data_IF_760832066895
#
_entry.id   IF_760832066895
#
_cell.length_a   1.000
_cell.length_b   1.000
_cell.length_c   1.000
_cell.angle_alpha   90.00
_cell.angle_beta   90.00
_cell.angle_gamma   90.00
#
_symmetry.space_group_name_H-M   'P 1'
#
loop_
_entity.id
_entity.type
_entity.pdbx_description
1 polymer ?
#
# COMPACT_ATOMS: atom_id res chain seq x y z
N UNK A 1 -10.58 12.39 0.74
CA UNK A 1 -11.77 12.40 1.37
C UNK A 1 -11.68 12.91 2.86
N UNK A 2 -11.15 12.60 4.22
CA UNK A 2 -10.65 13.04 5.46
C UNK A 2 -10.81 14.50 5.39
N UNK A 3 -9.84 14.44 4.78
CA UNK A 3 -9.83 16.35 5.19
C UNK A 3 -11.07 17.15 4.29
N UNK A 4 -11.19 16.90 3.03
CA UNK A 4 -12.56 17.60 2.47
C UNK A 4 -13.89 17.65 3.67
N UNK A 5 -14.30 16.41 4.09
CA UNK A 5 -14.74 16.17 4.89
C UNK A 5 -14.69 16.92 6.31
N UNK A 6 -13.58 16.84 6.82
CA UNK A 6 -13.54 17.45 7.71
C UNK A 6 -13.58 19.03 7.66
N UNK A 7 -13.06 19.45 6.74
CA UNK A 7 -13.55 21.21 6.28
C UNK A 7 -14.39 21.06 6.18
N UNK A 8 -16.08 20.51 5.88
CA UNK A 8 -17.07 20.65 5.66
C UNK A 8 -17.96 20.15 7.04
N UNK A 9 -17.45 19.14 7.64
CA UNK A 9 -18.54 18.84 8.45
C UNK A 9 -17.86 18.51 10.15
N UNK A 10 -16.45 19.11 10.04
CA UNK A 10 -15.77 19.63 11.34
C UNK A 10 -15.77 18.53 11.97
N UNK A 11 -16.05 18.47 13.56
CA UNK A 11 -16.52 17.32 14.56
C UNK A 11 -17.02 16.52 14.27
N UNK A 12 -17.83 16.25 13.17
CA UNK A 12 -19.18 15.24 13.16
C UNK A 12 -18.12 14.36 12.07
N UNK A 13 -17.67 14.21 11.54
CA UNK A 13 -16.40 13.28 10.93
C UNK A 13 -15.06 12.50 12.04
N UNK A 14 -15.80 10.97 12.25
CA UNK A 14 -14.51 10.31 12.95
C UNK A 14 -14.12 9.27 12.00
N UNK A 15 -12.54 9.64 11.87
CA UNK A 15 -12.01 8.15 10.86
C UNK A 15 -11.30 7.07 12.04
N UNK A 16 -11.69 6.07 11.09
CA UNK A 16 -10.96 4.82 12.02
C UNK A 16 -9.60 4.43 10.61
N UNK A 17 -8.68 4.24 11.08
CA UNK A 17 -7.09 3.74 11.02
C UNK A 17 -6.94 2.59 11.44
N UNK A 18 -6.93 1.51 10.22
CA UNK A 18 -6.59 0.13 10.81
C UNK A 18 -5.02 -0.02 10.83
N UNK A 19 -4.45 -0.28 11.63
CA UNK A 19 -3.02 -0.51 11.55
C UNK A 19 -3.03 -2.27 11.37
N UNK A 20 -2.92 -2.67 10.26
CA UNK A 20 -3.14 -4.30 9.88
C UNK A 20 -1.39 -5.32 9.92
N UNK A 21 -0.35 -4.42 10.49
CA UNK A 21 1.23 -4.86 10.35
C UNK A 21 1.60 -5.33 8.90
N UNK A 22 0.87 -5.02 8.18
CA UNK A 22 1.35 -4.81 6.78
C UNK A 22 2.11 -3.49 5.81
N UNK A 23 1.75 -2.39 7.04
CA UNK A 23 2.12 -1.32 6.11
C UNK A 23 3.62 -0.86 5.88
N UNK A 24 4.04 0.13 5.40
CA UNK A 24 5.32 0.54 4.91
C UNK A 24 6.21 1.03 6.49
N UNK A 25 7.41 1.07 6.64
CA UNK A 25 7.99 1.89 7.77
C UNK A 25 7.87 3.21 8.00
N UNK A 26 7.11 2.84 9.21
CA UNK A 26 6.88 4.21 9.75
C UNK A 26 5.79 4.94 9.01
N UNK A 27 4.51 4.46 7.92
CA UNK A 27 3.22 4.88 7.79
C UNK A 27 2.33 5.23 8.32
N UNK A 28 2.23 4.52 9.39
CA UNK A 28 1.39 4.62 10.68
C UNK A 28 1.44 6.09 11.20
N UNK A 29 2.45 6.01 11.95
CA UNK A 29 2.80 7.60 12.37
C UNK A 29 2.86 8.58 11.79
N UNK A 30 3.18 8.44 10.42
CA UNK A 30 3.12 9.97 9.26
C UNK A 30 1.57 9.91 9.01
N UNK A 31 0.71 9.18 9.04
CA UNK A 31 -0.66 8.97 8.60
C UNK A 31 -1.07 10.03 10.17
N UNK A 32 -0.95 9.64 11.30
CA UNK A 32 -1.34 10.11 12.53
C UNK A 32 -0.74 11.69 12.50
N UNK A 33 1.00 11.82 11.99
CA UNK A 33 1.34 13.24 11.99
C UNK A 33 0.36 14.35 11.56
N UNK A 34 0.58 13.95 9.96
CA UNK A 34 -0.01 14.48 8.86
C UNK A 34 -1.12 15.06 8.85
N UNK A 35 -2.38 14.11 9.52
CA UNK A 35 -3.75 14.16 9.69
C UNK A 35 -4.91 14.53 10.48
N UNK A 36 -4.10 13.91 11.53
CA UNK A 36 -4.43 14.84 12.92
C UNK A 36 -3.34 15.90 13.31
N UNK A 37 -1.75 15.89 13.24
CA UNK A 37 -1.04 16.87 14.03
C UNK A 37 -1.50 18.36 12.77
N UNK A 38 -1.44 18.17 11.42
CA UNK A 38 -1.79 19.54 10.52
C UNK A 38 -3.29 19.84 10.58
N UNK A 39 -3.88 18.88 10.12
CA UNK A 39 -5.41 19.06 10.04
C UNK A 39 -6.18 19.14 10.83
N UNK A 40 -5.94 18.54 12.21
CA UNK A 40 -6.66 18.41 13.12
C UNK A 40 -7.79 17.10 12.95
N UNK A 41 -7.67 16.13 12.61
CA UNK A 41 -9.00 15.24 11.84
C UNK A 41 -9.08 14.49 13.29
N UNK A 42 -10.27 14.14 13.88
CA UNK A 42 -10.49 12.72 14.84
C UNK A 42 -10.36 11.21 14.02
N UNK A 43 -9.37 10.91 14.35
CA UNK A 43 -8.39 9.56 13.93
C UNK A 43 -8.34 8.66 15.29
N UNK A 44 -9.25 7.60 15.11
CA UNK A 44 -9.21 6.43 15.91
C UNK A 44 -8.08 5.38 15.36
N UNK A 45 -6.95 5.14 15.62
CA UNK A 45 -5.83 4.24 15.40
C UNK A 45 -6.23 2.99 15.82
N UNK A 46 -6.60 1.70 15.43
CA UNK A 46 -6.62 0.60 15.54
C UNK A 46 -5.23 -0.61 15.59
N UNK A 47 -4.90 -0.92 16.36
CA UNK A 47 -3.51 -1.97 16.18
C UNK A 47 -4.50 -3.13 15.98
N UNK A 48 -4.67 -4.02 14.60
CA UNK A 48 -4.66 -4.99 14.95
C UNK A 48 -3.54 -5.80 14.13
N UNK A 49 -2.42 -5.53 13.83
CA UNK A 49 -1.49 -6.33 13.51
C UNK A 49 -1.31 -7.89 14.14
N UNK A 50 -1.39 -8.07 15.08
CA UNK A 50 -1.59 -9.21 15.65
C UNK A 50 -3.15 -10.13 15.07
N UNK A 51 -3.86 -9.84 14.74
CA UNK A 51 -5.47 -10.08 14.63
C UNK A 51 -5.16 -10.50 12.86
N UNK A 52 -4.50 -9.95 11.87
CA UNK A 52 -4.12 -9.72 10.53
C UNK A 52 -2.94 -11.06 10.50
N UNK A 53 -1.96 -11.17 11.69
CA UNK A 53 -0.97 -11.79 11.39
C UNK A 53 -1.28 -13.26 11.71
N UNK A 54 -2.55 -13.45 12.24
CA UNK A 54 -2.64 -14.83 13.09
C UNK A 54 -3.55 -15.81 11.95
N UNK A 55 -4.25 -15.12 11.11
CA UNK A 55 -5.19 -15.39 10.05
C UNK A 55 -4.51 -15.48 9.24
N UNK A 56 -3.23 -15.05 8.66
CA UNK A 56 -2.38 -14.90 7.82
C UNK A 56 -1.26 -15.99 7.80
N UNK A 57 -1.14 -16.61 8.96
CA UNK A 57 -0.26 -17.77 9.40
C UNK A 57 -0.35 -19.14 8.63
N UNK A 58 0.63 -19.47 8.06
CA UNK A 58 0.36 -20.82 6.88
C UNK A 58 -0.18 -20.37 5.48
N UNK A 59 -0.53 -19.23 5.44
CA UNK A 59 -0.75 -18.71 3.78
C UNK A 59 0.02 -18.26 2.98
N UNK A 60 0.06 -19.24 2.25
CA UNK A 60 1.01 -18.89 0.83
C UNK A 60 0.53 -18.53 -0.66
N UNK A 61 -0.96 -18.74 -1.07
CA UNK A 61 -1.53 -18.42 -2.04
C UNK A 61 -2.14 -16.96 -1.93
N UNK A 62 -1.84 -16.29 -3.01
CA UNK A 62 -2.15 -14.97 -3.09
C UNK A 62 -3.30 -14.21 -2.87
N UNK A 63 -4.45 -15.21 -3.72
CA UNK A 63 -5.51 -15.10 -3.84
C UNK A 63 -6.69 -15.04 -2.26
N UNK A 64 -6.08 -16.02 -1.60
CA UNK A 64 -6.45 -15.78 -0.34
C UNK A 64 -5.82 -15.20 1.02
N UNK A 65 -5.11 -14.62 0.81
CA UNK A 65 -4.29 -13.53 1.52
C UNK A 65 -4.63 -12.21 0.99
N UNK A 66 -5.42 -12.14 0.08
CA UNK A 66 -6.06 -10.83 -0.55
C UNK A 66 -7.38 -10.87 0.12
N UNK A 67 -8.17 -12.18 0.29
CA UNK A 67 -8.92 -12.60 1.22
C UNK A 67 -9.61 -12.30 1.97
N UNK A 68 -8.36 -13.14 2.80
CA UNK A 68 -8.35 -13.04 4.11
C UNK A 68 -7.99 -11.03 4.89
N UNK A 69 -6.90 -10.71 4.02
CA UNK A 69 -6.69 -9.36 4.46
C UNK A 69 -7.44 -8.18 4.35
N UNK A 70 -8.83 -8.39 3.15
CA UNK A 70 -9.70 -7.34 2.70
C UNK A 70 -10.84 -7.80 3.77
N UNK A 71 -11.37 -9.44 4.12
CA UNK A 71 -12.30 -9.33 4.84
C UNK A 71 -11.82 -9.17 6.27
N UNK A 72 -10.62 -9.38 6.80
CA UNK A 72 -10.21 -8.79 8.14
C UNK A 72 -10.73 -7.63 8.16
N UNK A 73 -10.07 -6.63 7.58
CA UNK A 73 -9.77 -5.17 7.32
C UNK A 73 -11.36 -4.81 7.49
N UNK A 74 -12.32 -5.19 6.92
CA UNK A 74 -13.78 -5.18 6.85
C UNK A 74 -14.61 -5.25 8.11
N UNK A 75 -13.83 -6.24 8.92
CA UNK A 75 -14.56 -6.97 10.61
C UNK A 75 -13.92 -6.30 11.38
N UNK A 76 -12.89 -5.69 11.29
CA UNK A 76 -11.55 -4.65 12.22
C UNK A 76 -12.86 -3.28 12.04
N UNK A 77 -12.91 -2.38 11.07
CA UNK A 77 -13.98 -1.66 10.64
C UNK A 77 -15.00 -1.41 11.51
N UNK A 78 -15.54 -2.90 10.74
CA UNK A 78 -17.49 -2.98 11.57
C UNK A 78 -17.08 -2.66 13.13
N UNK A 79 -16.50 -3.59 14.09
CA UNK A 79 -16.19 -3.74 14.97
C UNK A 79 -15.63 -2.45 15.90
N UNK A 80 -15.06 -1.51 15.30
CA UNK A 80 -14.83 0.12 15.59
C UNK A 80 -15.84 0.81 15.41
N UNK A 81 -16.40 0.56 14.25
CA UNK A 81 -17.78 1.39 13.87
C UNK A 81 -18.76 1.48 15.21
N UNK A 82 -19.31 0.02 15.23
CA UNK A 82 -20.31 -0.55 16.29
C UNK A 82 -19.93 0.05 17.46
N UNK A 83 -18.45 0.82 17.72
CA UNK A 83 -18.65 1.43 19.20
C UNK A 83 -18.87 2.87 19.28
N UNK A 84 -19.30 3.50 18.00
CA UNK A 84 -19.88 4.84 18.07
C UNK A 84 -21.09 5.29 18.43
N UNK A 85 -21.47 5.68 18.78
CA UNK A 85 -23.14 6.58 18.86
C UNK A 85 -23.07 7.48 17.92
N UNK A 86 -24.20 7.54 17.16
CA UNK A 86 -25.15 8.52 16.19
C UNK A 86 -24.00 8.70 15.39
N UNK A 87 -23.55 7.64 14.78
CA UNK A 87 -23.23 7.44 13.35
C UNK A 87 -24.36 7.37 12.42
N UNK A 88 -24.72 7.88 11.47
CA UNK A 88 -25.59 7.57 10.20
C UNK A 88 -25.26 7.12 9.02
N UNK A 89 -23.54 7.66 8.75
CA UNK A 89 -22.97 7.64 7.41
C UNK A 89 -21.34 7.23 6.83
N UNK A 90 -21.38 6.17 6.68
CA UNK A 90 -19.92 5.95 5.80
C UNK A 90 -19.52 6.54 4.77
N UNK A 91 -18.27 7.29 4.65
CA UNK A 91 -17.91 7.87 3.71
C UNK A 91 -16.86 6.95 3.21
N UNK A 92 -16.76 6.76 1.78
CA UNK A 92 -16.01 5.70 0.72
C UNK A 92 -15.26 6.63 -0.05
N UNK A 93 -14.08 6.80 -0.73
CA UNK A 93 -13.37 7.59 -1.39
C UNK A 93 -13.11 6.89 -2.75
N UNK A 94 -14.64 6.64 -3.57
CA UNK A 94 -14.61 5.89 -4.73
C UNK A 94 -14.28 7.21 -5.58
N UNK A 95 -13.34 6.40 -6.34
CA UNK A 95 -13.47 7.91 -7.54
C UNK A 95 -14.11 7.06 -8.92
N UNK A 96 -14.22 8.32 -9.74
CA UNK A 96 -14.92 8.10 -11.18
C UNK A 96 -14.97 6.58 -12.26
N UNK A 97 -13.02 6.43 -12.03
CA UNK A 97 -12.89 5.31 -12.80
C UNK A 97 -13.53 4.19 -12.03
N UNK A 98 -13.61 3.67 -10.71
CA UNK A 98 -14.15 2.81 -9.80
C UNK A 98 -15.56 2.23 -9.85
N UNK A 99 -16.47 3.33 -10.47
CA UNK A 99 -17.72 3.59 -10.92
C UNK A 99 -18.25 3.15 -12.51
N UNK A 100 -17.58 3.48 -13.08
CA UNK A 100 -17.11 3.05 -14.65
C UNK A 100 -16.99 1.27 -14.54
N UNK A 101 -15.92 1.26 -13.92
CA UNK A 101 -15.55 -0.23 -13.93
C UNK A 101 -16.05 -1.26 -13.22
N UNK A 102 -17.16 -0.63 -12.25
CA UNK A 102 -18.13 -1.54 -11.48
C UNK A 102 -19.83 -1.89 -12.31
N UNK A 103 -19.34 -0.78 -13.48
CA UNK A 103 -21.10 -0.48 -14.23
C UNK A 103 -21.21 -1.91 -15.70
N UNK A 104 -19.59 -2.61 -15.45
CA UNK A 104 -19.44 -3.71 -16.96
C UNK A 104 -19.96 -5.15 -16.29
N UNK A 105 -20.38 -5.73 -17.50
CA UNK A 105 -20.99 -7.21 -16.72
C UNK A 105 -19.71 -7.92 -16.76
N UNK A 106 -18.15 -7.88 -17.39
CA UNK A 106 -16.61 -8.01 -16.90
C UNK A 106 -16.54 -7.71 -15.56
N UNK A 107 -17.10 -7.05 -14.90
CA UNK A 107 -16.36 -6.10 -13.46
C UNK A 107 -17.08 -7.06 -12.52
N UNK A 108 -17.77 -8.45 -12.49
CA UNK A 108 -17.83 -9.17 -11.38
C UNK A 108 -16.67 -9.70 -11.11
N UNK A 109 -15.75 -9.99 -11.72
CA UNK A 109 -14.66 -10.54 -11.42
C UNK A 109 -13.54 -9.91 -10.75
N UNK A 110 -13.87 -8.44 -11.38
CA UNK A 110 -13.20 -7.16 -10.67
C UNK A 110 -13.79 -6.72 -9.33
N UNK A 111 -14.65 -6.72 -9.52
CA UNK A 111 -15.78 -6.46 -8.12
C UNK A 111 -14.87 -6.37 -6.87
N UNK A 112 -13.75 -8.19 -6.68
CA UNK A 112 -13.08 -8.52 -5.30
C UNK A 112 -11.60 -7.33 -4.94
N UNK A 113 -11.32 -6.78 -5.89
CA UNK A 113 -10.03 -5.78 -6.31
C UNK A 113 -10.63 -4.78 -5.42
N UNK A 114 -11.65 -3.73 -5.69
CA UNK A 114 -12.35 -2.56 -5.37
C UNK A 114 -12.78 -2.87 -4.31
N UNK A 115 -13.12 -1.95 -3.03
CA UNK A 115 -13.97 -1.56 -2.13
C UNK A 115 -15.48 -1.29 -2.05
N UNK A 116 -15.86 -1.18 -3.75
CA UNK A 116 -17.03 -0.71 -4.09
C UNK A 116 -18.49 -2.03 -3.77
N UNK A 117 -17.61 -3.62 -3.39
CA UNK A 117 -18.58 -4.61 -3.12
C UNK A 117 -18.73 -5.51 -1.88
N UNK A 118 -17.04 -5.05 -0.94
CA UNK A 118 -16.75 -5.84 0.38
C UNK A 118 -17.49 -5.30 1.66
N UNK A 119 -18.63 -4.43 1.76
CA UNK A 119 -18.83 -4.27 2.65
C UNK A 119 -20.26 -5.35 2.92
N UNK A 120 -20.15 -5.51 4.41
CA UNK A 120 -21.21 -6.64 4.61
C UNK A 120 -22.74 -5.77 4.61
N UNK A 121 -23.70 -6.74 3.77
CA UNK A 121 -25.09 -6.42 3.23
C UNK A 121 -25.68 -6.25 4.43
N UNK A 122 -25.27 -6.56 5.83
CA UNK A 122 -26.28 -5.66 6.66
C UNK A 122 -25.97 -4.84 7.60
N UNK A 123 -24.59 -4.08 6.79
CA UNK A 123 -24.24 -2.85 7.14
C UNK A 123 -25.42 -1.32 7.16
N UNK A 124 -25.81 -0.93 8.65
CA UNK A 124 -26.52 0.19 8.45
C UNK A 124 -26.41 2.07 7.64
N UNK A 125 -25.12 1.65 7.61
CA UNK A 125 -24.79 2.89 7.40
C UNK A 125 -25.48 3.22 6.11
N UNK A 126 -25.81 4.65 5.54
CA UNK A 126 -25.82 5.30 4.72
C UNK A 126 -24.52 5.90 4.09
N UNK A 127 -24.43 5.17 3.07
CA UNK A 127 -22.91 5.49 1.66
C UNK A 127 -23.06 6.74 1.62
N UNK A 128 -21.56 7.88 1.64
CA UNK A 128 -21.52 9.02 1.09
C UNK A 128 -20.03 8.37 0.13
N UNK A 129 -20.03 9.20 -0.89
CA UNK A 129 -19.02 9.25 -1.96
C UNK A 129 -18.62 10.32 -2.69
N UNK A 130 -18.19 11.31 -1.81
CA UNK A 130 -18.06 12.73 -2.40
C UNK A 130 -16.93 13.00 -3.41
N UNK A 131 -15.90 11.61 -3.58
CA UNK A 131 -14.77 12.14 -4.83
C UNK A 131 -15.47 10.95 -6.09
N UNK A 132 -17.04 10.46 -5.92
CA UNK A 132 -17.49 9.22 -7.31
C UNK A 132 -17.65 10.23 -8.90
N UNK A 133 -17.40 11.04 -8.54
CA UNK A 133 -17.44 12.30 -10.03
C UNK A 133 -16.01 12.51 -10.43
N UNK A 134 -14.96 12.42 -9.43
CA UNK A 134 -13.64 12.98 -10.47
C UNK A 134 -12.82 11.49 -10.52
N UNK A 135 -11.82 12.28 -11.47
CA UNK A 135 -10.76 11.33 -11.65
C UNK A 135 -9.04 11.52 -10.79
N UNK A 136 -8.65 11.19 -10.81
CA UNK A 136 -7.75 10.63 -9.99
C UNK A 136 -6.59 11.75 -9.85
N UNK A 137 -6.26 12.29 -11.26
CA UNK A 137 -5.74 14.06 -11.50
C UNK A 137 -6.41 15.04 -10.47
N UNK A 138 -7.76 14.93 -10.61
CA UNK A 138 -8.50 16.12 -10.43
C UNK A 138 -8.40 15.67 -8.40
N UNK A 139 -8.79 14.90 -8.62
CA UNK A 139 -8.68 14.52 -6.65
C UNK A 139 -7.37 15.14 -6.29
N UNK A 140 -5.97 15.00 -7.28
CA UNK A 140 -4.78 15.12 -6.95
C UNK A 140 -4.66 16.54 -6.64
N UNK A 141 -5.31 17.15 -7.63
CA UNK A 141 -5.40 18.62 -7.51
C UNK A 141 -6.63 19.29 -6.22
N UNK A 142 -7.42 18.81 -6.17
CA UNK A 142 -8.18 19.13 -4.52
C UNK A 142 -7.75 18.89 -3.54
N UNK A 143 -6.44 18.03 -4.02
CA UNK A 143 -5.39 17.33 -2.33
C UNK A 143 -4.87 18.60 -2.36
N UNK A 144 -4.11 18.89 -3.53
CA UNK A 144 -3.53 20.48 -3.15
C UNK A 144 -3.84 21.53 -2.80
N UNK A 145 -5.14 22.04 -3.54
CA UNK A 145 -6.08 23.37 -3.08
C UNK A 145 -6.48 22.77 -1.18
N UNK A 146 -6.86 21.96 -1.10
CA UNK A 146 -7.10 21.51 0.36
C UNK A 146 -5.47 21.87 1.32
N UNK A 147 -4.76 22.07 0.80
CA UNK A 147 -3.51 22.63 1.48
C UNK A 147 -2.46 21.25 2.42
N UNK A 148 -3.26 20.04 1.76
CA UNK A 148 -2.21 18.73 1.90
C UNK A 148 -0.77 18.87 1.29
N UNK A 149 -0.06 18.07 1.89
CA UNK A 149 1.18 18.15 1.72
C UNK A 149 1.44 17.53 0.45
N UNK A 150 2.50 17.98 -0.63
CA UNK A 150 3.01 17.07 -1.35
C UNK A 150 3.25 15.49 -1.60
N UNK A 151 4.21 15.32 -0.14
CA UNK A 151 4.45 13.37 -0.12
C UNK A 151 2.99 12.86 0.78
N UNK A 152 2.30 13.23 0.28
CA UNK A 152 0.53 12.72 0.56
C UNK A 152 0.12 12.49 -0.59
N UNK A 153 -0.08 13.66 -1.64
CA UNK A 153 -0.86 13.90 -2.44
C UNK A 153 -0.41 13.69 -4.02
N UNK A 154 1.18 13.29 -4.18
CA UNK A 154 1.79 12.70 -5.34
C UNK A 154 2.24 11.22 -4.57
N UNK A 155 1.93 10.73 -3.38
CA UNK A 155 2.31 9.32 -2.88
C UNK A 155 2.11 8.37 -3.83
N UNK A 156 3.15 7.51 -4.59
CA UNK A 156 3.08 5.97 -4.84
C UNK A 156 1.39 5.13 -4.82
N UNK A 157 1.25 4.37 -6.03
CA UNK A 157 0.28 3.51 -5.25
C UNK A 157 0.75 2.77 -4.27
N UNK A 158 -0.37 2.08 -3.37
CA UNK A 158 0.29 1.06 -2.79
C UNK A 158 -0.97 0.53 -2.64
N UNK A 159 -0.79 -0.95 -2.78
CA UNK A 159 -1.97 -1.93 -2.37
C UNK A 159 -2.38 -2.00 -1.39
N UNK A 160 -3.81 -2.26 -1.53
CA UNK A 160 -5.07 -2.55 -0.20
C UNK A 160 -4.28 -3.56 0.34
N UNK A 161 -3.76 -4.82 0.02
CA UNK A 161 -3.41 -6.04 1.10
C UNK A 161 -1.47 -5.46 1.54
N UNK A 162 -1.11 -4.25 1.65
CA UNK A 162 0.27 -3.85 2.10
C UNK A 162 1.38 -4.21 1.26
N UNK A 163 2.14 -4.22 2.36
CA UNK A 163 3.58 -5.42 2.07
C UNK A 163 3.33 -6.94 1.82
N UNK A 164 1.75 -7.30 2.51
CA UNK A 164 1.82 -8.87 1.87
C UNK A 164 1.80 -9.41 0.80
N UNK A 165 1.28 -8.85 -0.21
CA UNK A 165 1.69 -8.91 -1.66
C UNK A 165 2.85 -8.96 -2.19
N UNK A 166 4.18 -8.38 -1.38
CA UNK A 166 5.19 -8.12 -1.60
C UNK A 166 6.44 -9.37 -1.10
N UNK A 167 5.75 -10.39 0.27
CA UNK A 167 6.14 -11.38 0.61
C UNK A 167 5.62 -12.46 -0.28
N UNK A 168 6.27 -13.00 -1.36
CA UNK A 168 5.86 -14.40 -2.03
C UNK A 168 6.01 -15.20 -1.17
N UNK A 169 4.90 -15.92 -1.50
CA UNK A 169 4.57 -17.18 -0.18
C UNK A 169 4.05 -16.75 0.95
N UNK A 170 4.48 -17.81 2.14
CA UNK A 170 3.87 -17.72 3.52
C UNK A 170 4.61 -15.80 4.48
N UNK A 171 3.67 -15.06 4.82
CA UNK A 171 3.87 -14.12 5.67
C UNK A 171 4.41 -14.11 6.74
N UNK A 172 5.60 -13.62 7.63
CA UNK A 172 6.39 -14.11 8.63
C UNK A 172 7.08 -12.60 8.95
N UNK A 173 7.21 -12.22 10.49
CA UNK A 173 7.62 -11.17 10.73
C UNK A 173 8.82 -10.61 10.46
N UNK A 174 9.94 -11.67 10.17
CA UNK A 174 11.17 -11.73 9.75
C UNK A 174 11.14 -11.15 7.97
N UNK A 175 10.28 -11.45 7.48
CA UNK A 175 10.04 -11.51 6.06
C UNK A 175 9.78 -10.07 5.58
N UNK A 176 8.41 -9.82 6.59
CA UNK A 176 8.01 -8.27 6.88
C UNK A 176 9.09 -7.23 6.78
N UNK A 177 10.00 -7.74 8.07
CA UNK A 177 10.92 -6.76 8.28
C UNK A 177 11.61 -6.49 7.49
N UNK A 178 12.39 -7.49 6.22
CA UNK A 178 13.15 -7.69 5.07
C UNK A 178 12.40 -6.72 4.22
N UNK A 179 11.22 -6.91 3.82
CA UNK A 179 10.82 -5.93 2.40
C UNK A 179 10.38 -4.31 2.98
N UNK A 180 10.21 -4.36 4.69
CA UNK A 180 9.75 -3.29 5.32
C UNK A 180 11.32 -2.47 4.82
N UNK A 181 12.30 -2.19 5.66
CA UNK A 181 13.36 -1.74 5.59
C UNK A 181 13.79 -1.82 4.04
N UNK A 182 14.05 -3.26 3.58
CA UNK A 182 14.45 -3.00 1.88
C UNK A 182 13.98 -1.63 1.48
N UNK A 183 12.24 -1.95 1.16
CA UNK A 183 11.59 -0.71 1.06
C UNK A 183 12.15 0.35 1.15
N UNK A 184 12.05 0.75 2.62
CA UNK A 184 12.69 1.86 2.46
C UNK A 184 13.56 2.72 2.03
N UNK A 185 14.71 1.70 1.98
CA UNK A 185 16.03 2.30 1.61
C UNK A 185 15.80 2.69 0.15
N UNK A 186 15.03 2.19 -0.54
CA UNK A 186 14.83 2.07 -2.15
C UNK A 186 14.05 3.62 -2.09
N UNK A 187 13.04 3.62 -2.03
CA UNK A 187 12.17 4.56 -1.46
C UNK A 187 13.31 6.06 -1.10
N UNK A 188 14.09 6.07 0.02
CA UNK A 188 14.89 6.67 0.01
C UNK A 188 15.78 7.16 -1.28
N UNK A 189 16.62 6.58 -1.45
CA UNK A 189 17.55 6.95 -2.75
C UNK A 189 16.84 6.92 -3.63
N UNK A 190 15.47 6.63 -4.35
CA UNK A 190 15.01 7.18 -5.42
C UNK A 190 14.61 8.40 -5.42
N UNK A 191 14.40 9.11 -3.74
CA UNK A 191 13.95 10.32 -3.90
C UNK A 191 15.36 11.55 -3.61
N UNK A 192 16.45 10.93 -3.29
CA UNK A 192 17.22 11.57 -3.55
C UNK A 192 17.77 11.35 -4.62
N UNK A 193 17.73 10.56 -5.40
CA UNK A 193 17.92 11.06 -6.91
C UNK A 193 17.06 12.21 -7.79
N UNK A 194 16.20 12.18 -7.15
CA UNK A 194 15.20 13.62 -7.68
C UNK A 194 14.51 12.75 -8.69
N UNK A 195 14.24 11.09 -8.67
CA UNK A 195 13.27 10.49 -9.71
C UNK A 195 12.05 9.44 -9.16
N UNK A 196 11.68 10.37 -7.74
CA UNK A 196 10.20 9.97 -7.22
C UNK A 196 9.23 10.43 -8.45
N UNK A 197 8.97 11.38 -9.05
CA UNK A 197 8.11 11.88 -9.78
C UNK A 197 8.02 11.06 -10.86
N UNK A 198 9.54 11.17 -11.96
CA UNK A 198 9.98 10.08 -12.79
C UNK A 198 9.06 9.22 -13.04
N UNK A 199 9.25 7.94 -11.89
CA UNK A 199 9.08 6.66 -11.44
C UNK A 199 7.64 6.60 -10.99
N UNK A 200 6.59 5.82 -11.83
CA UNK A 200 5.03 5.76 -11.55
C UNK A 200 5.01 5.15 -10.34
N UNK A 201 5.86 4.04 -10.14
CA UNK A 201 5.85 3.12 -9.11
C UNK A 201 6.98 2.27 -8.58
N UNK A 202 7.62 2.28 -7.62
CA UNK A 202 8.57 1.03 -7.14
C UNK A 202 8.78 0.98 -6.04
N UNK A 203 9.10 -0.78 -5.44
CA UNK A 203 9.15 -0.97 -4.47
C UNK A 203 10.17 -2.03 -4.34
N UNK A 204 10.03 -2.69 -3.16
CA UNK A 204 11.06 -4.34 -3.33
C UNK A 204 9.90 -5.68 -2.67
N UNK A 205 10.71 -6.34 -3.41
CA UNK A 205 9.68 -8.05 -3.57
C UNK A 205 10.94 -8.75 -3.07
N UNK A 206 10.35 -9.94 -1.31
CA UNK A 206 11.31 -11.00 -1.40
C UNK A 206 10.48 -12.34 -2.12
N UNK A 207 11.14 -12.76 -2.79
CA UNK A 207 10.52 -13.82 -3.84
C UNK A 207 10.78 -15.22 -3.03
N UNK A 208 11.43 -15.28 -1.49
CA UNK A 208 10.88 -16.05 -0.92
C UNK A 208 12.52 -17.25 -0.82
N UNK A 209 13.17 -17.11 -1.97
CA UNK A 209 14.50 -17.91 -2.20
C UNK A 209 15.93 -17.50 -1.82
N UNK A 210 16.05 -18.28 -1.30
CA UNK A 210 17.81 -17.89 -0.70
C UNK A 210 18.99 -18.52 -1.62
N UNK A 211 19.88 -17.51 -1.65
CA UNK A 211 21.22 -17.79 -2.47
C UNK A 211 22.50 -17.54 -1.37
N UNK A 212 23.60 -18.25 -1.96
CA UNK A 212 24.85 -18.30 -1.05
C UNK A 212 25.30 -16.78 -1.81
N UNK A 213 25.97 -16.51 -0.59
CA UNK A 213 26.60 -15.29 -0.76
C UNK A 213 27.83 -15.70 0.41
N UNK A 214 29.05 -14.46 0.21
CA UNK A 214 29.64 -13.88 1.27
C UNK A 214 29.95 -12.84 1.86
N UNK A 215 30.32 -12.55 2.98
CA UNK A 215 30.05 -11.81 4.11
C UNK A 215 31.31 -11.47 5.14
N UNK A 216 31.88 -10.46 5.00
CA UNK A 216 33.53 -11.12 5.58
C UNK A 216 34.10 -12.08 5.27
N UNK A 217 34.62 -12.80 6.08
CA UNK A 217 35.33 -14.18 5.84
C UNK A 217 34.41 -15.64 5.46
N UNK A 218 33.00 -15.39 5.62
CA UNK A 218 32.04 -16.57 6.31
C UNK A 218 31.00 -16.30 4.88
N UNK A 219 30.81 -17.91 4.58
CA UNK A 219 29.51 -17.83 3.64
C UNK A 219 28.25 -18.05 4.39
N UNK A 220 27.35 -17.28 3.58
CA UNK A 220 26.10 -16.85 3.79
C UNK A 220 24.83 -17.74 3.04
N UNK A 221 23.94 -17.85 3.86
CA UNK A 221 22.59 -18.34 2.98
C UNK A 221 21.15 -17.96 3.11
N UNK A 222 21.16 -16.45 2.33
CA UNK A 222 20.23 -15.12 2.80
C UNK A 222 19.39 -14.92 1.74
N UNK A 223 18.13 -14.27 2.24
CA UNK A 223 17.57 -13.89 0.83
C UNK A 223 17.83 -13.02 -0.18
N UNK A 224 17.38 -13.03 -1.62
CA UNK A 224 17.48 -12.35 -2.45
C UNK A 224 15.87 -11.43 -2.55
N UNK A 225 16.64 -10.19 -2.56
CA UNK A 225 15.51 -8.87 -2.50
C UNK A 225 14.98 -8.39 -4.28
N UNK A 226 13.91 -8.65 -4.67
CA UNK A 226 13.79 -8.22 -5.85
C UNK A 226 13.43 -7.09 -5.94
N UNK A 227 13.50 -5.48 -6.49
CA UNK A 227 13.47 -4.19 -7.15
C UNK A 227 12.49 -4.51 -8.37
N UNK A 228 11.37 -4.10 -8.20
CA UNK A 228 10.34 -3.59 -9.12
C UNK A 228 9.89 -2.11 -9.07
N UNK A 229 10.35 -1.38 -10.54
CA UNK A 229 10.02 -0.43 -10.64
C UNK A 229 9.55 0.14 -12.36
N UNK A 230 8.40 0.96 -12.34
CA UNK A 230 8.03 1.19 -13.56
C UNK A 230 7.48 2.32 -13.85
N UNK A 231 7.35 2.60 -15.11
CA UNK A 231 7.02 3.98 -15.84
C UNK A 231 5.48 3.69 -16.21
N UNK A 232 4.63 4.20 -16.19
CA UNK A 232 3.21 4.11 -16.77
C UNK A 232 2.66 5.18 -16.60
N UNK A 233 1.47 5.59 -17.16
CA UNK A 233 0.47 6.89 -17.13
C UNK A 233 -0.99 6.52 -16.61
N UNK A 234 -1.48 5.49 -17.01
CA UNK A 234 -2.46 4.48 -16.49
C UNK A 234 -2.53 3.45 -15.03
N UNK A 235 -1.53 2.99 -15.50
CA UNK A 235 -1.29 1.27 -15.03
C UNK A 235 -1.92 -0.01 -15.62
N UNK A 236 -2.58 0.55 -16.47
CA UNK A 236 -2.83 -0.61 -17.83
C UNK A 236 -1.69 -0.85 -18.11
N UNK A 237 -0.84 -0.24 -18.92
CA UNK A 237 0.48 -0.88 -19.57
C UNK A 237 1.86 0.09 -18.84
N UNK A 238 2.48 -0.95 -18.53
CA UNK A 238 3.93 -0.18 -18.00
C UNK A 238 5.61 -0.68 -18.71
N UNK A 239 5.88 -0.21 -18.50
CA UNK A 239 7.62 -0.33 -19.01
C UNK A 239 8.63 -0.17 -17.72
N UNK A 240 9.62 -1.14 -17.63
CA UNK A 240 10.25 -0.95 -16.61
C UNK A 240 11.22 0.17 -16.26
N UNK A 241 11.37 0.93 -15.33
CA UNK A 241 12.06 2.35 -14.71
C UNK A 241 13.59 1.93 -15.55
N UNK A 242 14.41 2.90 -16.13
CA UNK A 242 16.00 2.70 -16.73
C UNK A 242 16.28 4.06 -15.05
N UNK A 243 16.54 3.12 -14.33
CA UNK A 243 17.39 3.71 -13.33
C UNK A 243 18.87 3.78 -13.05
N UNK A 244 19.05 4.84 -13.02
CA UNK A 244 20.27 5.27 -13.42
C UNK A 244 21.54 3.99 -12.53
N UNK A 245 22.57 3.47 -13.06
CA UNK A 245 23.17 2.15 -12.49
C UNK A 245 23.65 2.66 -10.74
N UNK A 246 24.30 3.72 -10.89
CA UNK A 246 24.94 3.98 -9.69
C UNK A 246 23.97 4.11 -8.23
N UNK A 247 22.63 4.60 -8.60
CA UNK A 247 21.46 4.76 -8.44
C UNK A 247 21.31 3.45 -7.89
N UNK A 248 21.29 2.42 -8.82
CA UNK A 248 21.43 0.85 -8.35
C UNK A 248 22.38 0.33 -7.79
N UNK A 249 23.65 1.06 -7.67
CA UNK A 249 23.91 0.05 -7.10
C UNK A 249 24.34 0.99 -5.33
N UNK A 250 24.27 2.00 -5.42
CA UNK A 250 23.64 2.59 -3.96
C UNK A 250 22.60 1.98 -3.32
N UNK A 251 21.48 1.49 -3.77
CA UNK A 251 20.69 1.04 -3.29
C UNK A 251 21.11 -0.84 -3.37
N UNK A 252 21.40 -1.38 -3.75
CA UNK A 252 22.37 -2.38 -3.80
C UNK A 252 22.86 -2.51 -2.43
N UNK A 253 24.14 -1.59 -2.54
CA UNK A 253 25.11 -1.75 -1.18
C UNK A 253 24.56 -1.39 0.13
N UNK A 254 23.45 -0.61 0.15
CA UNK A 254 22.59 0.03 1.35
C UNK A 254 21.90 -1.42 2.08
N UNK A 255 20.88 -2.02 1.03
CA UNK A 255 20.28 -2.58 1.56
C UNK A 255 21.64 -4.36 1.45
N UNK A 256 22.04 -4.55 1.45
CA UNK A 256 22.74 -5.82 1.92
C UNK A 256 23.35 -5.64 2.86
N UNK A 257 24.20 -4.27 2.96
CA UNK A 257 25.08 -4.01 4.20
C UNK A 257 23.67 -3.66 5.62
N UNK A 258 22.46 -2.98 5.32
CA UNK A 258 21.84 -2.07 6.93
C UNK A 258 20.48 -3.36 6.75
N UNK A 259 20.28 -4.13 5.60
CA UNK A 259 18.89 -5.25 6.50
C UNK A 259 19.60 -6.52 6.08
N UNK A 260 19.46 -7.02 7.87
CA UNK A 260 19.74 -8.17 7.70
C UNK A 260 19.01 -9.71 6.96
N UNK A 261 19.98 -10.04 6.62
CA UNK A 261 19.58 -11.70 5.85
C UNK A 261 19.18 -11.57 4.30
N UNK A 262 19.47 -10.10 3.79
CA UNK A 262 19.77 -10.36 2.47
C UNK A 262 21.53 -9.88 1.98
N UNK A 263 21.17 -11.14 0.65
CA UNK A 263 22.69 -11.01 0.42
C UNK A 263 22.82 -11.13 -0.89
N UNK A 264 21.43 -10.63 -1.77
CA UNK A 264 21.45 -10.56 -3.34
C UNK A 264 20.52 -9.58 -3.27
N UNK A 265 20.37 -8.86 -4.38
CA UNK A 265 19.68 -8.01 -5.12
C UNK A 265 19.45 -8.03 -6.49
N UNK A 266 18.01 -8.02 -7.30
CA UNK A 266 17.94 -8.54 -8.61
C UNK A 266 17.24 -7.09 -9.13
N UNK A 267 17.07 -6.86 -10.44
CA UNK A 267 16.46 -5.56 -10.86
C UNK A 267 15.02 -6.50 -12.17
N UNK A 268 13.68 -6.56 -11.77
CA UNK A 268 12.77 -6.96 -12.59
C UNK A 268 12.74 -6.12 -13.90
N UNK A 269 13.33 -6.24 -14.68
CA UNK A 269 13.18 -5.54 -16.22
C UNK A 269 12.23 -6.02 -17.41
N UNK A 270 10.88 -6.07 -16.45
CA UNK A 270 10.28 -7.09 -17.16
C UNK A 270 8.75 -6.10 -17.89
N UNK A 271 8.33 -5.82 -18.77
CA UNK A 271 7.02 -4.91 -18.93
C UNK A 271 5.56 -5.77 -18.73
N UNK A 272 4.82 -4.75 -18.80
CA UNK A 272 3.12 -4.98 -18.70
C UNK A 272 2.76 -4.76 -19.67
N UNK A 273 2.03 -5.51 -20.61
CA UNK A 273 1.99 -6.98 -20.40
C UNK A 273 3.28 -7.68 -20.94
N UNK A 274 3.74 -8.69 -20.38
CA UNK A 274 3.31 -10.00 -20.10
C UNK A 274 3.27 -10.19 -18.61
N UNK A 275 3.94 -9.52 -17.77
CA UNK A 275 4.31 -9.16 -16.33
C UNK A 275 3.06 -8.24 -15.75
N UNK A 276 2.42 -8.36 -14.38
CA UNK A 276 1.65 -7.60 -13.77
C UNK A 276 3.00 -6.50 -13.13
N UNK A 277 2.38 -5.12 -12.40
CA UNK A 277 3.34 -4.77 -11.30
C UNK A 277 3.27 -5.19 -10.53
N UNK A 278 2.29 -5.35 -9.27
CA UNK A 278 2.64 -6.39 -8.21
C UNK A 278 2.90 -7.57 -8.97
N UNK A 279 3.78 -8.40 -8.25
CA UNK A 279 4.13 -9.59 -8.01
C UNK A 279 2.99 -10.68 -7.76
N UNK A 280 2.58 -10.43 -6.69
CA UNK A 280 1.36 -11.55 -6.61
C UNK A 280 -0.06 -10.62 -6.34
#
# INVERSE_FOLDING_TARGET
VGVLLHKAIGSQLTCIFVDHGLLRKGEGDQVMESLVGKFGLNIIRVDAKKRFMDKLAGVSDPEQKRKIIGNEFVYVFDDEATKLQGIDFLAQGTLYTDVIESGTETAQTIKSHHNVGGLPEDMQFKLIEPLNTLFKDEVRELGTQLGMPDSIVWRQPFPGPGLGIRVIGEITEEKLEIVRESDYILREEIANAGLDRDVWQYFTVLPGFRSVGVMGDGRTYDYTIGIRAVTSIDGMTSDWARIPYDVLDKISRRIVNEVKHVNRIVYDITSKPPSTIEWE
#
